data_IF_512067989701
#
_entry.id   IF_512067989701
#
_cell.length_a   1.000
_cell.length_b   1.000
_cell.length_c   1.000
_cell.angle_alpha   90.00
_cell.angle_beta   90.00
_cell.angle_gamma   90.00
#
_symmetry.space_group_name_H-M   'P 1'
#
loop_
_entity.id
_entity.type
_entity.pdbx_description
1 polymer ?
#
# COMPACT_ATOMS: atom_id res chain seq x y z
N UNK A 1 38.11 -16.95 10.97
CA UNK A 1 37.84 -15.79 9.96
C UNK A 1 38.46 -16.16 8.82
N UNK A 2 38.04 -16.46 7.75
CA UNK A 2 38.51 -16.56 6.15
C UNK A 2 38.40 -15.22 5.59
N UNK A 3 38.91 -14.89 4.40
CA UNK A 3 39.38 -14.08 3.89
C UNK A 3 37.78 -13.69 3.42
N UNK A 4 36.77 -14.20 3.04
CA UNK A 4 35.33 -14.56 2.64
C UNK A 4 34.52 -13.76 3.68
N UNK A 5 35.01 -13.75 4.87
CA UNK A 5 33.73 -12.83 5.93
C UNK A 5 34.41 -11.58 5.91
N UNK A 6 35.57 -11.18 5.53
CA UNK A 6 36.00 -9.76 5.64
C UNK A 6 35.44 -9.27 4.49
N UNK A 7 35.53 -9.54 3.09
CA UNK A 7 34.91 -9.20 2.13
C UNK A 7 33.58 -8.75 2.14
N UNK A 8 32.74 -9.49 2.90
CA UNK A 8 31.30 -9.19 2.82
C UNK A 8 31.10 -8.15 3.73
N UNK A 9 32.11 -8.32 5.43
CA UNK A 9 32.09 -7.02 5.92
C UNK A 9 32.18 -5.65 5.51
N UNK A 10 33.38 -5.63 4.55
CA UNK A 10 33.75 -4.40 3.90
C UNK A 10 32.41 -4.11 2.43
N UNK A 11 31.36 -4.97 1.92
CA UNK A 11 30.88 -5.10 0.97
C UNK A 11 29.63 -4.21 1.91
N UNK A 12 28.96 -4.62 3.07
CA UNK A 12 28.19 -3.98 4.30
C UNK A 12 28.55 -2.84 4.31
N UNK A 13 30.03 -2.35 4.84
CA UNK A 13 30.27 -1.33 5.38
C UNK A 13 30.00 -0.15 4.25
N UNK A 14 30.53 -0.66 3.05
CA UNK A 14 30.19 0.21 1.93
C UNK A 14 28.96 0.44 1.22
N UNK A 15 27.97 -0.36 0.84
CA UNK A 15 26.57 -0.31 0.45
C UNK A 15 25.56 -0.03 1.36
N UNK A 16 25.80 0.45 2.54
CA UNK A 16 25.00 0.61 3.81
C UNK A 16 23.96 -0.77 3.94
N UNK A 17 23.97 -0.74 5.03
CA UNK A 17 23.48 -1.48 5.85
C UNK A 17 21.88 -0.75 6.02
N UNK A 18 21.05 -1.05 5.39
CA UNK A 18 19.66 -1.04 5.46
C UNK A 18 19.37 -1.32 7.13
N UNK A 19 19.41 -0.21 8.12
CA UNK A 19 18.91 -0.76 9.37
C UNK A 19 17.91 -1.93 9.22
N UNK A 20 18.25 -3.19 9.73
CA UNK A 20 17.59 -4.85 10.45
C UNK A 20 15.94 -3.77 11.17
N UNK A 21 14.88 -3.60 10.29
CA UNK A 21 13.62 -3.16 10.62
C UNK A 21 13.25 -1.96 9.81
N UNK A 22 14.02 -1.41 8.80
CA UNK A 22 13.76 -0.51 8.00
C UNK A 22 13.40 -0.67 6.66
N UNK A 23 12.06 -0.59 6.35
CA UNK A 23 11.38 -0.99 4.99
C UNK A 23 12.03 0.60 4.45
N UNK A 24 12.25 -0.08 3.12
CA UNK A 24 12.80 1.25 2.59
C UNK A 24 11.81 2.40 1.89
N UNK A 25 11.66 3.35 2.06
CA UNK A 25 10.90 4.70 1.94
C UNK A 25 10.20 4.87 0.46
N UNK A 26 11.28 3.94 -0.21
CA UNK A 26 11.07 3.96 -1.76
C UNK A 26 11.41 2.58 -2.04
N UNK A 27 10.52 2.00 -2.67
CA UNK A 27 10.05 0.50 -2.96
C UNK A 27 9.85 0.70 -4.93
N UNK A 28 11.00 -0.28 -4.92
CA UNK A 28 11.12 -0.03 -6.82
C UNK A 28 10.46 -1.80 -7.16
N UNK A 29 9.99 -1.91 -8.26
CA UNK A 29 10.06 -2.61 -9.09
C UNK A 29 10.63 -2.23 -10.64
N UNK A 30 10.98 -3.36 -11.49
CA UNK A 30 10.97 -3.54 -12.64
C UNK A 30 11.03 -4.61 -13.16
N UNK A 31 10.26 -5.00 -14.27
CA UNK A 31 10.56 -5.72 -15.43
C UNK A 31 10.69 -5.84 -16.85
N UNK A 32 11.22 -6.09 -17.37
CA UNK A 32 11.30 -6.45 -18.96
C UNK A 32 11.20 -7.81 -19.24
N UNK A 33 9.72 -7.46 -20.77
CA UNK A 33 9.05 -8.44 -21.00
C UNK A 33 9.87 -8.02 -22.56
N UNK A 34 10.01 -9.49 -23.21
CA UNK A 34 10.30 -9.73 -24.68
C UNK A 34 9.01 -9.82 -25.39
N UNK A 35 9.11 -8.90 -26.68
CA UNK A 35 7.52 -8.64 -27.17
C UNK A 35 7.18 -9.50 -27.95
N UNK A 36 8.19 -10.10 -29.08
CA UNK A 36 7.89 -11.39 -29.75
C UNK A 36 6.85 -12.84 -28.81
N UNK A 37 7.75 -12.95 -27.65
CA UNK A 37 6.91 -13.44 -26.81
C UNK A 37 5.66 -13.74 -26.30
N UNK A 38 5.75 -12.51 -25.85
CA UNK A 38 4.14 -12.02 -24.67
C UNK A 38 3.12 -12.35 -26.47
N UNK A 39 3.46 -11.75 -27.22
CA UNK A 39 2.15 -12.21 -28.43
C UNK A 39 1.90 -13.45 -29.12
N UNK A 40 3.13 -14.36 -28.73
CA UNK A 40 2.78 -15.43 -28.97
C UNK A 40 2.28 -16.55 -28.34
N UNK A 41 2.78 -15.88 -26.64
CA UNK A 41 2.01 -16.55 -25.59
C UNK A 41 0.34 -16.13 -26.19
N UNK A 42 -0.13 -15.18 -26.38
CA UNK A 42 -1.50 -14.34 -26.46
C UNK A 42 -2.22 -15.40 -27.33
N UNK A 43 -1.46 -15.56 -28.58
CA UNK A 43 -1.86 -16.37 -29.81
C UNK A 43 -2.08 -17.41 -29.82
N UNK A 44 -0.99 -18.22 -28.90
CA UNK A 44 -1.23 -19.72 -28.66
C UNK A 44 -2.63 -19.93 -27.78
N UNK A 45 -2.27 -19.23 -26.67
CA UNK A 45 -3.03 -19.38 -25.40
C UNK A 45 -4.77 -18.51 -25.65
N UNK A 46 -4.61 -17.55 -26.17
CA UNK A 46 -6.16 -17.24 -26.59
C UNK A 46 -6.60 -16.07 -25.24
N UNK A 47 -7.81 -16.17 -25.74
CA UNK A 47 -8.71 -14.72 -24.80
C UNK A 47 -9.21 -15.53 -23.43
N UNK A 48 -8.81 -16.75 -23.51
CA UNK A 48 -8.37 -17.71 -21.81
C UNK A 48 -7.36 -16.87 -20.72
N UNK A 49 -6.54 -16.99 -21.72
CA UNK A 49 -5.10 -16.70 -20.93
C UNK A 49 -5.35 -14.91 -21.04
N UNK A 50 -5.35 -14.10 -22.14
CA UNK A 50 -5.84 -12.93 -21.59
C UNK A 50 -6.41 -12.47 -20.66
N UNK A 51 -7.73 -13.23 -20.46
CA UNK A 51 -8.47 -12.75 -19.46
C UNK A 51 -8.26 -13.29 -17.99
N UNK A 52 -6.84 -13.94 -17.66
CA UNK A 52 -6.45 -14.69 -16.61
C UNK A 52 -5.49 -13.44 -15.98
N UNK A 53 -4.99 -12.72 -17.50
CA UNK A 53 -3.63 -11.55 -17.06
C UNK A 53 -4.49 -10.44 -17.29
N UNK A 54 -5.58 -9.64 -17.77
CA UNK A 54 -5.98 -8.29 -17.52
C UNK A 54 -7.61 -8.53 -17.66
N UNK A 55 -7.70 -7.18 -16.48
CA UNK A 55 -9.42 -6.90 -16.42
C UNK A 55 -9.93 -6.51 -18.24
N UNK A 56 -11.40 -7.01 -18.08
CA UNK A 56 -12.28 -6.16 -18.81
C UNK A 56 -11.84 -5.21 -19.80
N UNK A 57 -11.56 -3.95 -18.42
CA UNK A 57 -11.24 -2.47 -19.92
C UNK A 57 -9.79 -2.45 -19.90
N UNK A 58 -9.06 -3.03 -19.54
CA UNK A 58 -7.51 -3.41 -19.95
C UNK A 58 -7.68 -4.28 -21.38
N UNK A 59 -8.63 -5.33 -21.47
CA UNK A 59 -8.70 -6.16 -23.05
C UNK A 59 -9.39 -4.81 -23.70
N UNK A 60 -10.38 -4.09 -23.42
CA UNK A 60 -10.56 -2.90 -23.88
C UNK A 60 -9.77 -2.36 -24.84
N UNK A 61 -9.06 -1.39 -24.07
CA UNK A 61 -7.53 -1.00 -24.44
C UNK A 61 -6.58 -2.15 -25.49
N UNK A 62 -6.47 -3.04 -25.33
CA UNK A 62 -5.53 -3.10 -25.95
C UNK A 62 -6.00 -3.99 -27.00
N UNK A 63 -7.56 -4.12 -27.43
CA UNK A 63 -8.18 -4.80 -28.78
C UNK A 63 -8.55 -3.04 -29.46
N UNK A 64 -8.20 -1.71 -29.07
CA UNK A 64 -8.32 -0.56 -29.91
C UNK A 64 -7.31 0.24 -29.46
N UNK A 65 -6.05 -0.65 -29.30
CA UNK A 65 -4.37 -0.20 -29.54
C UNK A 65 -3.64 -0.09 -31.17
N UNK A 66 -3.50 0.95 -31.57
CA UNK A 66 -2.79 1.05 -33.07
C UNK A 66 -1.58 1.23 -32.74
N UNK A 67 -1.12 0.87 -34.49
CA UNK A 67 0.31 0.90 -34.67
C UNK A 67 1.25 -0.39 -33.86
N UNK A 68 1.26 -0.66 -32.70
CA UNK A 68 2.46 -1.33 -31.86
C UNK A 68 1.41 -2.11 -31.21
N UNK A 69 0.63 -3.00 -31.23
CA UNK A 69 -0.51 -3.67 -30.47
C UNK A 69 0.66 -5.07 -29.95
N UNK A 70 1.68 -5.59 -30.08
CA UNK A 70 2.51 -6.45 -29.28
C UNK A 70 3.68 -5.52 -28.15
N UNK A 71 3.96 -4.70 -28.60
CA UNK A 71 4.52 -3.72 -27.85
C UNK A 71 3.22 -2.93 -26.54
N UNK A 72 2.13 -2.76 -27.09
CA UNK A 72 1.35 -2.73 -25.76
C UNK A 72 1.20 -3.50 -24.84
N UNK A 73 0.76 -5.06 -25.78
CA UNK A 73 0.89 -5.61 -24.67
C UNK A 73 1.76 -6.34 -23.59
N UNK A 74 2.83 -6.36 -24.13
CA UNK A 74 4.34 -6.47 -23.54
C UNK A 74 4.51 -5.61 -22.35
N UNK A 75 4.20 -4.20 -22.44
CA UNK A 75 4.63 -3.14 -21.83
C UNK A 75 3.31 -3.12 -20.71
N UNK A 76 2.32 -3.76 -20.92
CA UNK A 76 1.10 -4.18 -19.70
C UNK A 76 1.66 -5.32 -18.79
N UNK A 77 2.36 -6.37 -19.60
CA UNK A 77 2.31 -7.23 -18.25
C UNK A 77 3.87 -6.75 -17.95
N UNK A 78 4.71 -6.08 -18.69
CA UNK A 78 6.22 -5.73 -17.82
C UNK A 78 5.75 -4.58 -16.54
N UNK A 79 4.47 -3.92 -16.78
CA UNK A 79 4.07 -2.84 -16.04
C UNK A 79 3.81 -3.70 -14.86
N UNK A 80 2.52 -5.16 -14.90
CA UNK A 80 1.93 -5.67 -13.69
C UNK A 80 2.90 -6.61 -13.33
N UNK A 81 3.93 -6.93 -13.51
CA UNK A 81 5.14 -7.82 -12.87
C UNK A 81 5.82 -6.96 -12.49
N UNK A 82 6.34 -5.38 -12.59
CA UNK A 82 7.58 -4.88 -12.14
C UNK A 82 6.24 -3.88 -10.89
N UNK A 83 5.06 -4.12 -10.63
CA UNK A 83 4.23 -3.48 -10.11
C UNK A 83 4.02 -4.90 -8.92
N UNK A 84 3.68 -6.11 -9.23
CA UNK A 84 3.88 -7.02 -8.23
C UNK A 84 5.10 -7.52 -7.21
N UNK A 85 6.33 -6.55 -8.38
CA UNK A 85 8.03 -6.81 -7.46
C UNK A 85 7.79 -5.83 -6.04
N UNK A 86 7.13 -4.80 -6.11
CA UNK A 86 6.65 -3.89 -4.83
C UNK A 86 6.00 -4.71 -3.85
N UNK A 87 5.27 -6.01 -4.13
CA UNK A 87 4.50 -6.78 -3.30
C UNK A 87 5.23 -8.05 -2.62
N UNK A 88 5.94 -8.13 -3.51
CA UNK A 88 7.30 -9.37 -2.69
C UNK A 88 7.99 -9.09 -1.94
N UNK A 89 8.65 -10.13 -0.72
CA UNK A 89 9.26 -11.53 -1.24
C UNK A 89 8.28 -12.40 -0.56
N UNK A 90 6.66 -12.08 -0.35
CA UNK A 90 5.82 -12.86 0.61
C UNK A 90 5.05 -14.58 -0.14
N UNK A 91 4.54 -15.37 0.47
CA UNK A 91 4.71 -16.45 0.04
C UNK A 91 3.37 -16.47 -0.81
N UNK A 92 2.29 -15.52 -0.73
CA UNK A 92 1.04 -15.56 -1.25
C UNK A 92 0.84 -14.97 -2.55
N UNK A 93 0.21 -16.19 -3.64
CA UNK A 93 -0.02 -15.58 -5.23
C UNK A 93 -0.98 -14.34 -5.43
N UNK A 94 -0.38 -13.57 -6.15
CA UNK A 94 -1.13 -12.50 -6.45
C UNK A 94 -1.66 -11.97 -7.90
N UNK A 95 -2.86 -12.29 -8.48
CA UNK A 95 -3.01 -12.35 -10.03
C UNK A 95 -2.59 -11.48 -10.17
N UNK A 96 -2.13 -11.55 -11.69
CA UNK A 96 -1.82 -9.94 -12.26
C UNK A 96 -3.19 -9.16 -12.87
N UNK A 97 -4.20 -10.18 -12.90
CA UNK A 97 -5.79 -9.14 -13.23
C UNK A 97 -5.95 -8.45 -11.88
N UNK A 98 -5.27 -8.59 -11.21
CA UNK A 98 -5.71 -7.71 -9.67
C UNK A 98 -4.60 -6.86 -9.67
N UNK A 99 -3.87 -6.44 -10.82
CA UNK A 99 -3.27 -5.26 -10.74
C UNK A 99 -3.39 -4.78 -12.27
N UNK A 100 -4.59 -3.99 -12.26
CA UNK A 100 -5.38 -3.06 -13.45
C UNK A 100 -4.20 -1.96 -14.16
N UNK A 101 -3.65 -1.67 -15.28
CA UNK A 101 -2.75 -0.78 -15.83
C UNK A 101 -3.44 -0.14 -16.61
N UNK A 102 -3.98 0.99 -16.76
CA UNK A 102 -4.56 1.65 -17.40
C UNK A 102 -3.90 2.92 -18.53
N UNK A 103 -4.11 3.33 -19.98
CA UNK A 103 -3.54 4.80 -19.90
C UNK A 103 -4.84 6.10 -19.44
N UNK A 104 -4.38 6.91 -19.04
CA UNK A 104 -4.92 7.60 -18.71
C UNK A 104 -5.62 8.68 -19.71
N UNK A 105 -6.73 10.12 -19.62
CA UNK A 105 -6.75 10.75 -20.83
C UNK A 105 -5.43 11.41 -21.46
N UNK A 106 -4.29 11.71 -20.50
CA UNK A 106 -2.63 12.45 -20.98
C UNK A 106 -2.28 11.48 -22.13
N UNK A 107 -2.84 10.23 -21.84
CA UNK A 107 -1.27 9.30 -22.26
C UNK A 107 -0.99 8.52 -21.09
N UNK A 108 -0.71 9.10 -19.62
CA UNK A 108 0.42 8.35 -18.74
C UNK A 108 -0.29 6.97 -18.10
N UNK A 109 0.10 6.28 -18.51
CA UNK A 109 -0.03 4.97 -17.65
C UNK A 109 -0.17 4.95 -15.97
N UNK A 110 -1.52 4.21 -15.91
CA UNK A 110 -1.67 4.40 -14.09
C UNK A 110 -2.14 3.13 -14.08
N UNK A 111 -1.55 2.83 -12.65
CA UNK A 111 -2.03 1.51 -12.00
C UNK A 111 -3.18 1.56 -10.91
N UNK A 112 -4.41 0.62 -10.94
CA UNK A 112 -5.22 0.32 -9.84
C UNK A 112 -5.48 -1.10 -9.64
N UNK A 113 -4.84 -0.96 -8.38
CA UNK A 113 -4.14 -2.62 -7.68
C UNK A 113 -6.06 -2.66 -6.83
N UNK A 114 -6.10 -4.14 -7.67
CA UNK A 114 -7.46 -4.67 -6.52
C UNK A 114 -7.18 -5.87 -5.86
N UNK A 115 -9.03 -6.01 -5.10
CA UNK A 115 -8.57 -7.62 -4.31
C UNK A 115 -7.15 -7.78 -3.65
N UNK A 116 -6.45 -9.34 -4.31
CA UNK A 116 -5.10 -9.40 -3.28
C UNK A 116 -4.02 -8.67 -3.61
N UNK A 117 -3.80 -7.91 -4.72
CA UNK A 117 -2.85 -6.33 -4.71
C UNK A 117 -3.28 -5.38 -4.11
N UNK A 118 -4.32 -4.80 -3.76
CA UNK A 118 -4.49 -3.83 -2.86
C UNK A 118 -4.53 -4.09 -1.60
N UNK A 119 -4.85 -5.25 -0.93
CA UNK A 119 -4.90 -5.74 0.45
C UNK A 119 -3.24 -5.51 0.70
N UNK A 120 -2.58 -6.53 0.05
CA UNK A 120 -1.34 -6.36 0.02
C UNK A 120 -0.59 -5.39 0.33
N UNK A 121 -0.74 -4.48 -0.60
CA UNK A 121 -0.11 -3.00 -0.90
C UNK A 121 -0.71 -2.02 0.82
N UNK A 122 -1.43 -2.39 0.93
CA UNK A 122 -2.19 -2.00 2.18
C UNK A 122 -1.40 -2.33 3.95
N UNK A 123 -1.51 -3.43 3.69
CA UNK A 123 -0.61 -4.15 4.78
C UNK A 123 1.40 -3.56 4.67
N UNK A 124 1.63 -3.20 3.36
CA UNK A 124 3.13 -3.10 3.34
C UNK A 124 3.07 -1.24 3.13
N UNK A 125 1.70 -0.51 3.92
CA UNK A 125 1.95 0.47 4.23
C UNK A 125 2.59 1.66 2.58
N UNK A 126 2.18 1.20 1.23
CA UNK A 126 2.64 1.49 0.26
C UNK A 126 1.67 2.19 -0.42
N UNK A 127 1.80 3.55 -0.26
CA UNK A 127 0.27 4.97 -0.60
C UNK A 127 0.44 5.41 -1.85
N UNK A 128 1.47 5.66 -2.37
CA UNK A 128 1.86 6.27 -3.82
C UNK A 128 3.01 5.49 -4.35
N UNK A 129 2.16 5.39 -5.46
CA UNK A 129 3.06 5.10 -6.79
C UNK A 129 3.06 5.93 -8.53
N UNK A 130 3.95 5.57 -8.66
CA UNK A 130 4.61 5.93 -9.86
C UNK A 130 4.19 4.67 -11.28
N UNK A 131 4.21 5.13 -12.40
CA UNK A 131 4.49 4.02 -12.84
C UNK A 131 5.09 4.72 -14.75
N UNK A 132 6.22 3.69 -14.98
CA UNK A 132 6.50 4.75 -16.52
C UNK A 132 6.91 3.08 -17.53
N UNK A 133 6.46 3.20 -18.79
CA UNK A 133 6.47 2.13 -19.61
C UNK A 133 7.41 2.29 -21.26
N UNK A 134 8.23 1.92 -21.76
CA UNK A 134 9.07 2.16 -22.77
C UNK A 134 8.71 1.38 -23.14
N UNK A 135 9.03 1.16 -24.62
CA UNK A 135 9.86 0.00 -25.38
C UNK A 135 10.71 -0.07 -26.37
N UNK A 136 11.61 -0.91 -26.76
CA UNK A 136 12.66 -0.21 -27.85
C UNK A 136 12.59 -1.67 -28.37
N UNK A 137 13.17 -1.91 -29.67
CA UNK A 137 12.94 -3.11 -30.52
C UNK A 137 12.25 -4.33 -29.82
N UNK A 138 12.67 -5.31 -29.70
CA UNK A 138 11.71 -6.65 -29.18
C UNK A 138 11.58 -6.48 -27.53
N UNK A 139 11.36 -5.32 -26.78
CA UNK A 139 11.76 -5.52 -25.63
C UNK A 139 10.79 -4.18 -24.92
N UNK A 140 9.61 -4.36 -24.06
CA UNK A 140 9.26 -3.57 -23.12
C UNK A 140 9.57 -3.80 -21.77
N UNK A 141 10.03 -2.24 -21.32
CA UNK A 141 10.65 -2.20 -20.25
C UNK A 141 9.36 -1.60 -18.94
N UNK A 142 9.25 -1.83 -17.84
CA UNK A 142 8.41 -1.04 -17.11
C UNK A 142 8.98 -0.81 -15.33
N UNK A 143 8.84 0.58 -14.78
CA UNK A 143 9.48 0.73 -13.58
C UNK A 143 8.41 1.24 -12.64
N UNK A 144 8.03 0.79 -11.72
CA UNK A 144 7.47 1.64 -10.70
C UNK A 144 8.28 1.71 -9.91
N UNK A 145 7.60 2.50 -9.24
CA UNK A 145 8.03 3.28 -7.58
C UNK A 145 7.13 3.88 -6.90
N UNK A 146 7.06 2.78 -5.51
CA UNK A 146 6.30 3.03 -4.55
C UNK A 146 6.39 4.24 -3.16
N UNK A 147 6.23 4.45 -2.61
CA UNK A 147 6.39 5.54 -0.98
C UNK A 147 5.62 4.42 0.19
N UNK A 148 6.71 3.58 0.59
CA UNK A 148 6.49 3.15 2.33
C UNK A 148 5.98 4.31 2.81
N UNK A 149 5.01 4.25 3.51
CA UNK A 149 4.54 5.31 4.60
C UNK A 149 5.04 4.76 5.85
N UNK A 150 6.76 5.16 6.25
CA UNK A 150 7.36 4.68 7.09
C UNK A 150 6.11 5.68 8.53
N UNK A 151 5.00 4.85 8.88
CA UNK A 151 3.81 5.61 9.95
C UNK A 151 3.53 6.60 9.08
N UNK A 152 2.31 7.05 9.54
CA UNK A 152 1.55 8.41 8.95
C UNK A 152 2.61 9.32 9.56
N UNK A 153 2.73 10.43 8.84
CA UNK A 153 3.95 11.53 8.74
C UNK A 153 2.51 12.43 9.31
N UNK A 154 2.48 12.44 10.52
CA UNK A 154 1.26 13.44 11.27
C UNK A 154 3.22 14.27 11.66
N UNK A 155 3.64 15.13 11.44
CA UNK A 155 4.50 16.00 12.18
C UNK A 155 4.46 15.26 13.91
N UNK A 156 5.36 14.99 14.48
CA UNK A 156 5.23 15.22 15.84
C UNK A 156 4.69 16.56 15.92
N UNK A 157 3.73 16.98 16.98
CA UNK A 157 3.58 18.06 17.22
C UNK A 157 4.26 17.83 18.88
N UNK A 158 5.44 18.20 19.04
CA UNK A 158 6.13 18.08 19.70
C UNK A 158 5.26 18.82 20.86
N UNK A 159 4.38 18.52 21.41
CA UNK A 159 3.99 18.53 22.22
C UNK A 159 2.63 18.26 22.51
N UNK A 160 1.71 17.48 21.50
CA UNK A 160 0.31 17.21 21.90
C UNK A 160 0.46 15.54 22.41
N UNK A 161 -1.31 15.70 23.43
CA UNK A 161 -1.44 14.66 23.94
C UNK A 161 -2.24 13.53 22.71
N UNK A 162 -1.88 12.32 23.05
CA UNK A 162 -2.33 11.75 22.62
C UNK A 162 -3.74 11.83 22.10
N UNK A 163 -4.72 12.06 22.70
CA UNK A 163 -6.83 12.80 22.49
C UNK A 163 -6.45 14.18 21.44
N UNK A 164 -5.42 14.82 21.75
CA UNK A 164 -5.37 15.87 20.38
C UNK A 164 -4.72 15.48 19.09
N UNK A 165 -4.17 14.47 19.34
CA UNK A 165 -3.76 13.35 17.95
C UNK A 165 -4.67 12.71 17.04
N UNK A 166 -5.81 12.28 18.03
CA UNK A 166 -7.05 11.42 17.89
C UNK A 166 -8.06 12.42 16.87
N UNK A 167 -8.24 13.92 17.75
CA UNK A 167 -9.17 14.62 17.54
C UNK A 167 -8.85 15.27 16.05
N UNK A 168 -6.85 16.00 15.65
CA UNK A 168 -6.68 16.01 14.45
C UNK A 168 -6.74 15.12 13.41
N UNK A 169 -6.68 13.92 13.67
CA UNK A 169 -7.02 12.72 12.79
C UNK A 169 -8.55 12.57 12.16
N UNK A 170 -9.25 12.73 13.13
CA UNK A 170 -10.76 12.47 12.86
C UNK A 170 -11.39 13.91 11.92
N UNK A 171 -10.59 14.93 12.24
CA UNK A 171 -10.71 16.56 12.05
C UNK A 171 -10.18 16.43 10.34
N UNK A 172 -8.68 16.25 10.06
CA UNK A 172 -8.58 15.41 8.60
C UNK A 172 -9.80 15.09 7.96
N UNK A 173 -9.99 13.68 8.09
CA UNK A 173 -10.58 13.34 7.28
C UNK A 173 -12.07 13.52 7.25
N UNK A 174 -12.41 14.62 8.07
CA UNK A 174 -13.93 15.60 7.87
C UNK A 174 -13.85 16.69 7.84
N UNK A 175 -13.18 17.17 7.00
CA UNK A 175 -12.61 18.79 6.63
C UNK A 175 -14.38 19.67 7.15
N UNK A 176 -14.82 19.30 6.30
CA UNK A 176 -16.06 19.97 6.11
C UNK A 176 -17.13 20.07 7.33
N UNK A 177 -16.52 19.15 8.66
CA UNK A 177 -16.95 19.50 10.10
C UNK A 177 -16.39 20.55 10.62
N UNK A 178 -15.82 21.11 10.62
CA UNK A 178 -15.95 22.83 10.64
C UNK A 178 -15.68 23.30 11.86
N UNK A 179 -15.50 22.30 12.83
CA UNK A 179 -15.73 22.44 14.34
C UNK A 179 -14.79 21.68 15.09
N UNK A 180 -14.58 21.36 16.36
CA UNK A 180 -14.33 20.34 17.33
C UNK A 180 -14.89 19.06 17.06
N UNK A 181 -14.24 18.22 17.31
CA UNK A 181 -15.12 16.86 18.00
C UNK A 181 -15.47 17.06 19.02
N UNK A 182 -16.89 16.91 19.86
CA UNK A 182 -16.84 16.71 21.43
C UNK A 182 -16.48 15.68 22.14
N UNK A 183 -16.09 15.31 23.25
CA UNK A 183 -15.43 13.77 24.16
C UNK A 183 -16.97 12.90 23.87
N UNK A 184 -18.01 13.01 24.36
CA UNK A 184 -19.28 12.67 24.28
C UNK A 184 -19.82 12.45 22.91
N UNK A 185 -19.28 12.64 22.06
CA UNK A 185 -20.01 12.80 20.45
C UNK A 185 -20.15 11.12 19.71
N UNK A 186 -20.65 10.94 19.38
CA UNK A 186 -20.93 9.74 18.42
C UNK A 186 -20.15 9.47 17.47
N UNK A 187 -19.27 8.91 17.37
CA UNK A 187 -18.58 8.90 16.29
C UNK A 187 -18.72 8.09 15.27
N UNK A 188 -19.56 6.83 15.39
CA UNK A 188 -20.05 6.48 14.33
C UNK A 188 -21.81 6.49 14.15
N UNK A 189 -22.17 6.70 14.93
CA UNK A 189 -23.72 7.47 14.55
C UNK A 189 -23.50 8.40 13.98
N UNK A 190 -22.70 9.73 13.78
CA UNK A 190 -22.26 11.06 13.14
C UNK A 190 -21.43 10.73 12.16
N UNK A 191 -21.11 9.59 11.72
CA UNK A 191 -20.36 9.06 10.79
C UNK A 191 -18.98 9.46 10.04
N UNK A 192 -18.02 9.82 11.43
CA UNK A 192 -16.93 10.81 11.52
C UNK A 192 -15.68 9.72 11.27
N UNK A 193 -16.16 8.22 11.66
CA UNK A 193 -15.42 7.09 11.08
C UNK A 193 -15.76 6.57 10.72
N UNK A 194 -15.88 5.71 9.37
CA UNK A 194 -16.30 4.67 8.81
C UNK A 194 -15.71 3.55 8.63
N UNK A 195 -16.39 2.63 8.12
CA UNK A 195 -15.47 0.85 7.88
C UNK A 195 -14.49 1.10 7.31
N UNK A 196 -14.25 2.00 6.46
CA UNK A 196 -12.71 1.79 5.85
C UNK A 196 -11.67 3.03 6.44
N UNK A 197 -11.79 3.89 7.38
CA UNK A 197 -11.63 4.46 8.75
C UNK A 197 -11.12 3.77 9.59
N UNK A 198 -12.13 2.83 9.82
CA UNK A 198 -11.67 2.53 10.92
C UNK A 198 -10.51 1.30 11.50
N UNK A 199 -9.62 0.73 10.36
CA UNK A 199 -8.62 0.12 10.21
C UNK A 199 -7.50 1.13 10.67
N UNK A 200 -7.47 2.39 9.51
CA UNK A 200 -6.68 3.46 9.86
C UNK A 200 -7.02 3.99 11.17
N UNK A 201 -7.73 4.05 12.07
CA UNK A 201 -7.93 4.47 13.12
C UNK A 201 -6.96 3.75 14.09
N UNK A 202 -7.54 2.24 14.38
CA UNK A 202 -6.77 1.28 15.41
C UNK A 202 -5.63 1.68 15.60
N UNK A 203 -5.03 1.75 13.92
CA UNK A 203 -3.50 1.89 13.97
C UNK A 203 -3.27 3.40 14.18
N UNK A 204 -3.88 4.48 13.98
CA UNK A 204 -3.54 5.38 14.80
C UNK A 204 -3.82 5.28 16.39
N UNK A 205 -4.22 4.81 17.35
CA UNK A 205 -4.77 3.92 18.43
C UNK A 205 -3.80 3.53 19.02
N UNK A 206 -2.96 2.24 18.03
CA UNK A 206 -1.90 1.61 18.57
C UNK A 206 -0.30 2.53 18.79
N UNK A 207 -0.57 3.45 17.79
CA UNK A 207 0.83 3.90 17.64
C UNK A 207 0.47 5.22 18.91
N UNK A 208 -0.58 5.58 19.31
CA UNK A 208 -0.66 7.10 20.46
C UNK A 208 -0.30 6.16 21.47
N UNK A 209 -1.16 4.91 22.07
CA UNK A 209 -1.12 4.37 23.18
C UNK A 209 0.18 3.43 23.34
N UNK A 210 1.04 2.90 22.14
CA UNK A 210 2.34 2.14 22.10
C UNK A 210 2.13 0.73 22.52
N UNK A 211 0.59 0.32 22.48
CA UNK A 211 0.81 -0.42 22.36
C UNK A 211 -0.20 -1.47 22.06
N UNK A 212 -0.66 -2.77 21.01
CA UNK A 212 -0.93 -3.56 20.08
C UNK A 212 -2.31 -3.56 21.09
N UNK A 213 -3.59 -3.53 19.90
CA UNK A 213 -5.21 -3.50 20.35
C UNK A 213 -5.24 -4.79 20.02
N UNK A 214 -6.05 -5.78 20.47
CA UNK A 214 -5.93 -7.12 20.01
C UNK A 214 -7.76 -6.92 19.76
N UNK A 215 -8.15 -6.97 18.46
CA UNK A 215 -9.51 -7.11 17.88
C UNK A 215 -10.77 -7.35 18.28
N UNK A 216 -10.38 -9.25 18.84
CA UNK A 216 -10.73 -10.17 19.48
C UNK A 216 -11.30 -9.87 21.13
N UNK A 217 -10.78 -8.78 21.45
CA UNK A 217 -10.93 -8.38 23.14
C UNK A 217 -11.11 -6.89 23.35
N UNK A 218 -11.93 -6.77 22.02
CA UNK A 218 -12.85 -5.20 22.12
C UNK A 218 -14.41 -5.17 21.06
N UNK A 219 -14.60 -4.47 21.34
CA UNK A 219 -16.08 -4.17 20.50
C UNK A 219 -16.66 -2.34 20.12
N UNK A 220 -17.63 -2.59 19.50
CA UNK A 220 -18.09 -1.71 18.57
C UNK A 220 -18.05 -0.19 19.57
N UNK A 221 -18.68 -0.80 20.98
CA UNK A 221 -18.93 0.50 22.09
C UNK A 221 -17.40 1.11 22.37
N UNK A 222 -16.44 0.08 22.67
CA UNK A 222 -14.62 0.80 22.72
C UNK A 222 -14.65 2.23 22.18
N UNK A 223 -15.07 2.01 20.91
CA UNK A 223 -14.91 3.14 19.90
C UNK A 223 -15.80 4.66 19.45
N UNK A 224 -16.73 4.46 20.45
CA UNK A 224 -17.67 4.95 19.91
C UNK A 224 -17.80 6.65 20.65
N UNK A 225 -17.34 6.68 21.08
CA UNK A 225 -16.78 8.55 21.94
C UNK A 225 -15.01 8.58 22.12
N UNK A 226 -14.87 9.77 22.06
CA UNK A 226 -13.63 10.34 22.39
C UNK A 226 -13.13 9.83 23.75
N UNK A 227 -14.06 9.89 24.83
CA UNK A 227 -14.16 9.74 26.03
C UNK A 227 -13.73 8.38 26.62
N UNK A 228 -14.57 7.20 25.78
CA UNK A 228 -14.65 5.71 25.72
C UNK A 228 -13.22 4.95 25.52
N UNK A 229 -12.52 5.89 24.31
CA UNK A 229 -11.14 5.73 23.69
C UNK A 229 -10.19 5.90 24.38
N UNK A 230 -10.65 6.99 25.23
CA UNK A 230 -9.22 7.76 26.49
C UNK A 230 -9.19 6.44 27.27
N UNK A 231 -10.66 6.45 27.89
CA UNK A 231 -10.84 5.41 29.34
C UNK A 231 -10.01 3.94 28.76
N UNK A 232 -10.27 3.70 27.35
CA UNK A 232 -10.37 2.09 27.51
C UNK A 232 -8.28 1.94 26.63
N UNK A 233 -8.01 2.83 25.84
CA UNK A 233 -6.60 2.72 24.99
C UNK A 233 -5.62 3.52 25.90
N UNK A 234 -5.77 4.89 26.18
CA UNK A 234 -4.66 5.57 26.93
C UNK A 234 -4.62 6.24 28.34
N UNK A 235 -5.77 5.51 29.33
CA UNK A 235 -5.33 5.99 30.89
C UNK A 235 -4.24 4.95 31.27
N UNK A 236 -3.67 5.41 31.86
CA UNK A 236 -2.58 4.52 32.37
C UNK A 236 -3.38 3.48 33.29
N UNK A 237 -2.90 2.20 33.31
CA UNK A 237 -3.53 0.98 33.93
C UNK A 237 -3.30 1.44 35.71
N UNK A 238 -4.57 1.31 36.12
CA UNK A 238 -4.44 1.59 37.13
C UNK A 238 -3.72 0.50 37.91
N UNK A 239 -2.70 0.75 38.86
CA UNK A 239 -2.02 -0.09 39.42
C UNK A 239 -3.12 -0.52 40.35
N UNK A 240 -3.45 -1.94 40.38
CA UNK A 240 -4.48 -2.75 40.50
C UNK A 240 -3.73 -2.83 42.60
N UNK A 241 -4.67 -2.42 43.35
CA UNK A 241 -3.99 -2.79 44.56
C UNK A 241 -4.10 -4.00 45.25
N UNK A 242 -2.24 -4.34 45.81
CA UNK A 242 -1.86 -5.75 46.10
C UNK A 242 -2.21 -5.33 47.95
N UNK A 243 -3.67 -5.17 48.57
CA UNK A 243 -3.90 -5.87 49.95
C UNK A 243 -3.62 -6.86 50.36
#
# INVERSE_FOLDING_TARGET
MTGADTLRAALHRMLGDTPAGADPRVRVGVDLVHVPRAADLARRHGERWLADQFTPRERAQLAAATGTPGATLAGRLAAKEAFLKLLTPERELIPLRDIEVLRAPGGAPTVHPHAAALHRLRAQHLTHWSLSITHEGDWAVAVTAALTSSTPRTPPLQGATPMQQIADWIQGKNPALGREVAPAEDLIEGRLIDSLDFLEFIYLLESVSGRPIDLAEVTVDDFRTLERIEERFLAPATPGGAA
#
